data_IF_278142991455
#
_entry.id   IF_278142991455
#
_cell.length_a   1.000
_cell.length_b   1.000
_cell.length_c   1.000
_cell.angle_alpha   90.00
_cell.angle_beta   90.00
_cell.angle_gamma   90.00
#
_symmetry.space_group_name_H-M   'P 1'
#
loop_
_entity.id
_entity.type
_entity.pdbx_description
1 polymer ?
#
# COMPACT_ATOMS: atom_id res chain seq x y z
N UNK A 1 13.54 -4.55 14.43
CA UNK A 1 12.86 -3.85 13.23
C UNK A 1 11.45 -3.56 13.17
N UNK A 2 10.54 -2.62 14.57
CA UNK A 2 8.95 -2.76 14.58
C UNK A 2 8.33 -1.66 14.29
N UNK A 3 8.74 -0.74 13.76
CA UNK A 3 7.98 0.70 13.98
C UNK A 3 7.39 0.64 12.55
N UNK A 4 7.91 0.61 11.55
CA UNK A 4 6.89 0.72 10.17
C UNK A 4 5.37 0.09 10.09
N UNK A 5 5.37 -1.39 10.72
CA UNK A 5 3.90 -1.99 10.44
C UNK A 5 3.04 -0.91 11.56
N UNK A 6 3.72 -1.13 12.39
CA UNK A 6 1.95 -0.52 13.77
C UNK A 6 2.12 0.96 12.98
N UNK A 7 3.30 2.12 12.50
CA UNK A 7 2.70 3.28 11.58
C UNK A 7 1.12 2.74 10.82
N UNK A 8 2.13 1.93 9.69
CA UNK A 8 0.79 1.38 8.48
C UNK A 8 -0.25 1.22 9.11
N UNK A 9 -0.71 0.37 10.35
CA UNK A 9 -1.70 -0.19 11.38
C UNK A 9 -2.24 0.66 11.25
N UNK A 10 -1.95 1.92 12.14
CA UNK A 10 -2.83 3.25 12.76
C UNK A 10 -2.74 4.16 11.44
N UNK A 11 -2.28 4.09 10.62
CA UNK A 11 -2.97 5.14 9.27
C UNK A 11 -4.17 4.00 8.66
N UNK A 12 -4.08 3.12 8.91
CA UNK A 12 -5.36 2.12 8.31
C UNK A 12 -6.74 2.29 9.25
N UNK A 13 -6.49 2.48 10.38
CA UNK A 13 -7.55 2.65 11.35
C UNK A 13 -8.04 4.12 11.41
N UNK A 14 -6.60 4.62 11.29
CA UNK A 14 -7.48 6.47 11.14
C UNK A 14 -7.98 6.81 10.19
N UNK A 15 -7.87 6.04 9.00
CA UNK A 15 -8.58 6.08 7.45
C UNK A 15 -10.22 5.74 7.86
N UNK A 16 -9.68 4.26 8.34
CA UNK A 16 -11.26 3.50 8.54
C UNK A 16 -12.02 4.21 9.34
N UNK A 17 -11.74 4.57 10.35
CA UNK A 17 -12.68 5.62 11.38
C UNK A 17 -12.66 7.09 10.78
N UNK A 18 -11.87 7.57 10.30
CA UNK A 18 -12.40 9.23 9.26
C UNK A 18 -13.51 9.09 8.54
N UNK A 19 -13.86 10.51 8.49
CA UNK A 19 -15.17 11.10 7.22
C UNK A 19 -14.61 10.98 5.92
N UNK A 20 -15.30 10.77 5.20
CA UNK A 20 -14.30 10.66 3.78
C UNK A 20 -13.78 11.96 3.16
N UNK A 21 -14.62 13.54 3.40
CA UNK A 21 -13.63 14.31 3.45
C UNK A 21 -12.42 14.20 4.37
N UNK A 22 -11.96 13.69 4.95
CA UNK A 22 -10.60 13.41 5.75
C UNK A 22 -9.84 12.65 5.62
N UNK A 23 -10.55 11.11 4.94
CA UNK A 23 -9.59 10.26 4.13
C UNK A 23 -9.02 10.87 2.90
N UNK A 24 -9.79 12.12 2.28
CA UNK A 24 -9.42 12.86 1.32
C UNK A 24 -8.07 13.49 1.55
N UNK A 25 -8.19 14.26 2.50
CA UNK A 25 -6.78 14.97 2.44
C UNK A 25 -5.85 14.38 2.98
N UNK A 26 -5.97 12.94 4.03
CA UNK A 26 -4.88 12.21 4.38
C UNK A 26 -4.33 11.45 3.16
N UNK A 27 -5.02 11.45 2.14
CA UNK A 27 -4.19 10.60 0.93
C UNK A 27 -3.68 11.73 0.27
N UNK A 28 -4.36 12.77 -0.17
CA UNK A 28 -3.69 13.84 -0.82
C UNK A 28 -1.88 14.35 -0.96
N UNK A 29 -1.44 13.69 -0.06
CA UNK A 29 -0.38 13.88 0.41
C UNK A 29 0.62 12.38 0.64
N UNK A 30 1.40 12.10 0.32
CA UNK A 30 2.21 10.92 1.22
C UNK A 30 2.30 11.23 2.52
N UNK A 31 1.63 10.52 3.61
CA UNK A 31 1.69 9.86 4.66
C UNK A 31 3.68 9.82 5.21
N UNK A 32 4.26 9.13 4.15
CA UNK A 32 5.43 9.18 4.60
C UNK A 32 6.34 9.33 3.80
N UNK A 33 6.90 10.81 3.66
CA UNK A 33 7.91 11.18 3.03
C UNK A 33 9.34 11.15 3.25
N UNK A 34 9.45 10.52 4.77
CA UNK A 34 10.67 10.08 5.67
C UNK A 34 11.10 8.94 4.90
N UNK A 35 10.47 8.27 4.20
CA UNK A 35 10.81 6.88 4.03
C UNK A 35 11.92 6.57 2.56
N UNK A 36 13.03 6.43 2.82
CA UNK A 36 13.81 6.46 1.77
C UNK A 36 13.81 5.05 1.08
N UNK A 37 13.64 4.18 1.26
CA UNK A 37 13.43 3.12 0.55
C UNK A 37 12.67 2.73 -0.40
N UNK A 38 12.75 2.34 -1.60
CA UNK A 38 11.97 2.67 -3.22
C UNK A 38 10.75 1.45 -2.82
N UNK A 39 11.70 0.27 -1.99
CA UNK A 39 10.32 -1.08 -2.14
C UNK A 39 9.02 -0.42 -0.74
N UNK A 40 9.18 -0.06 -0.26
CA UNK A 40 8.03 1.03 1.36
C UNK A 40 7.42 1.93 0.66
N UNK A 41 8.23 2.70 -0.39
CA UNK A 41 7.70 3.87 -0.90
C UNK A 41 6.46 3.24 -2.49
N UNK A 42 6.64 2.36 -2.84
CA UNK A 42 6.04 1.46 -3.97
C UNK A 42 4.97 1.38 -3.26
N UNK A 43 5.19 0.29 -1.70
CA UNK A 43 4.23 -0.22 -1.28
C UNK A 43 2.88 0.84 -0.67
N UNK A 44 3.81 1.61 -0.18
CA UNK A 44 2.54 2.75 0.18
C UNK A 44 1.70 3.43 -0.79
N UNK A 45 2.24 3.64 -1.68
CA UNK A 45 1.59 3.94 -2.95
C UNK A 45 0.33 2.90 -3.44
N UNK A 46 0.75 1.74 -3.48
CA UNK A 46 -0.03 0.58 -4.04
C UNK A 46 -1.77 0.37 -2.32
N UNK A 47 -0.52 0.99 -1.32
CA UNK A 47 -1.76 0.78 -0.56
C UNK A 47 -2.70 1.59 -0.47
N UNK A 48 -2.39 3.01 -0.56
CA UNK A 48 -3.38 4.40 -0.86
C UNK A 48 -3.99 4.01 -1.87
N UNK A 49 -3.73 3.45 -3.37
CA UNK A 49 -4.73 3.03 -4.48
C UNK A 49 -5.65 2.28 -4.26
N UNK A 50 -5.09 0.95 -3.17
CA UNK A 50 -6.29 0.19 -2.89
C UNK A 50 -7.31 0.31 -2.09
N UNK A 51 -6.82 1.30 -1.15
CA UNK A 51 -7.73 1.78 -0.07
C UNK A 51 -8.71 2.96 -0.90
N UNK A 52 -8.09 4.03 -2.02
CA UNK A 52 -9.05 4.61 -2.76
C UNK A 52 -10.22 3.80 -3.97
N UNK A 53 -9.77 2.74 -4.44
CA UNK A 53 -10.55 1.63 -5.21
C UNK A 53 -11.97 1.47 -3.92
N UNK A 54 -11.06 0.74 -3.05
CA UNK A 54 -12.27 -0.09 -2.09
C UNK A 54 -13.35 0.82 -1.68
N UNK A 55 -12.84 2.00 -1.25
CA UNK A 55 -13.64 3.35 -0.59
C UNK A 55 -14.53 4.33 -1.59
N UNK A 56 -13.84 3.86 -3.08
CA UNK A 56 -14.51 4.52 -4.28
C UNK A 56 -14.06 6.20 -4.41
N UNK A 57 -12.79 6.35 -3.79
CA UNK A 57 -12.46 7.84 -3.45
C UNK A 57 -11.36 7.84 -4.98
N UNK A 58 -11.26 9.48 -4.81
CA UNK A 58 -10.09 9.70 -6.14
C UNK A 58 -9.04 9.77 -5.86
N UNK A 59 -7.81 8.86 -6.33
CA UNK A 59 -6.71 8.33 -6.43
C UNK A 59 -5.82 9.63 -6.31
N UNK A 60 -5.21 9.80 -5.32
CA UNK A 60 -3.98 11.24 -5.12
C UNK A 60 -3.00 10.98 -7.06
N UNK A 61 -2.47 11.76 -7.48
CA UNK A 61 -1.74 11.94 -8.37
C UNK A 61 -0.16 11.30 -8.28
N UNK A 62 0.29 11.79 -6.61
CA UNK A 62 1.34 10.99 -6.62
C UNK A 62 1.74 9.61 -6.68
N UNK A 63 0.71 9.16 -6.26
CA UNK A 63 0.59 7.39 -6.49
C UNK A 63 0.41 7.09 -7.59
N UNK A 64 0.58 7.86 -8.55
CA UNK A 64 1.04 7.37 -10.12
C UNK A 64 2.71 7.67 -10.79
N UNK A 65 3.68 8.50 -9.63
CA UNK A 65 4.43 9.05 -9.86
C UNK A 65 5.68 7.82 -10.39
N UNK A 66 6.32 7.45 -10.83
CA UNK A 66 7.23 6.86 -11.88
C UNK A 66 8.19 5.93 -10.50
N UNK A 67 8.55 7.06 -9.28
CA UNK A 67 9.03 6.64 -8.61
C UNK A 67 8.45 5.76 -7.39
N UNK A 68 7.41 5.42 -7.39
CA UNK A 68 6.27 4.66 -6.79
C UNK A 68 6.46 3.33 -7.32
N UNK A 69 7.01 2.89 -8.68
CA UNK A 69 6.82 1.82 -9.23
C UNK A 69 8.01 1.07 -9.10
N UNK A 70 8.05 -0.08 -8.94
CA UNK A 70 9.37 -1.00 -9.05
C UNK A 70 9.68 -1.25 -9.69
N UNK A 71 10.91 -1.66 -10.69
CA UNK A 71 11.48 -2.19 -11.83
C UNK A 71 11.32 -3.66 -11.63
N UNK A 72 12.06 -4.19 -10.49
CA UNK A 72 11.72 -5.60 -9.80
C UNK A 72 10.54 -6.15 -8.75
N UNK A 73 10.55 -7.40 -9.47
CA UNK A 73 9.27 -8.02 -8.27
C UNK A 73 9.31 -8.13 -7.41
N UNK A 74 8.72 -7.48 -6.38
CA UNK A 74 8.67 -7.39 -4.73
C UNK A 74 8.34 -8.08 -3.71
N UNK A 75 7.95 -9.21 -3.35
CA UNK A 75 7.22 -10.02 -2.37
C UNK A 75 7.35 -9.63 -1.18
N UNK A 76 6.05 -9.45 -0.71
CA UNK A 76 6.23 -9.17 1.00
C UNK A 76 5.15 -10.55 1.70
N UNK A 77 6.37 -10.71 2.07
CA UNK A 77 6.43 -12.47 2.79
C UNK A 77 7.36 -13.20 3.41
N UNK A 78 7.50 -13.79 4.39
CA UNK A 78 8.66 -14.48 4.93
C UNK A 78 8.59 -16.16 3.97
N UNK A 79 7.51 -16.35 3.42
CA UNK A 79 7.60 -17.98 2.96
C UNK A 79 7.50 -17.99 1.29
N UNK A 80 8.73 -17.97 0.96
CA UNK A 80 9.17 -18.65 -0.66
C UNK A 80 7.88 -19.32 -1.09
N UNK A 81 7.62 -20.31 -1.22
CA UNK A 81 6.41 -21.58 -0.93
C UNK A 81 5.04 -20.82 -1.56
N UNK A 82 4.80 -19.63 -1.17
CA UNK A 82 3.35 -19.18 -1.25
C UNK A 82 3.45 -17.50 -2.76
N UNK A 83 5.13 -17.81 -3.16
CA UNK A 83 5.07 -16.84 -4.63
C UNK A 83 3.85 -16.78 -5.13
N UNK A 84 3.74 -18.10 -5.73
CA UNK A 84 2.22 -18.98 -6.69
C UNK A 84 1.39 -18.18 -6.67
N UNK A 85 0.47 -18.35 -4.99
CA UNK A 85 -0.29 -17.93 -4.57
C UNK A 85 -0.51 -16.37 -4.55
N UNK A 86 0.57 -15.55 -3.90
CA UNK A 86 0.81 -13.92 -4.10
C UNK A 86 0.68 -13.55 -5.27
N UNK A 87 0.76 -13.59 -6.32
CA UNK A 87 0.71 -13.68 -7.50
C UNK A 87 -0.79 -13.50 -7.67
N UNK A 88 -1.41 -14.46 -7.72
CA UNK A 88 -3.14 -14.45 -7.93
C UNK A 88 -3.79 -13.44 -7.07
N UNK A 89 -3.92 -13.77 -6.01
CA UNK A 89 -4.31 -13.13 -4.50
C UNK A 89 -3.68 -11.33 -4.69
N UNK A 90 -2.76 -10.95 -4.68
CA UNK A 90 -2.15 -9.46 -4.79
C UNK A 90 -3.23 -8.65 -6.03
N UNK A 91 -3.77 -7.69 -5.27
CA UNK A 91 -4.35 -6.53 -5.59
C UNK A 91 -4.27 -6.56 -6.60
N UNK A 92 -4.79 -5.90 -7.98
CA UNK A 92 -4.48 -4.84 -9.03
C UNK A 92 -3.49 -3.55 -8.83
N UNK A 93 -3.80 -2.83 -7.71
CA UNK A 93 -3.08 -2.19 -6.81
C UNK A 93 -1.66 -1.78 -6.65
N UNK A 94 -1.25 -3.32 -5.94
CA UNK A 94 -0.15 -4.03 -6.30
C UNK A 94 0.56 -4.45 -7.24
N UNK A 95 0.14 -5.08 -7.58
CA UNK A 95 0.39 -6.19 -9.39
C UNK A 95 0.83 -4.70 -9.91
N UNK A 96 -0.01 -3.85 -10.03
CA UNK A 96 0.57 -2.84 -11.51
C UNK A 96 2.04 -2.48 -10.89
N UNK A 97 1.96 -2.11 -9.65
CA UNK A 97 3.71 -1.65 -9.25
C UNK A 97 5.06 -2.90 -8.97
N UNK A 98 4.62 -3.92 -9.49
CA UNK A 98 5.68 -5.42 -9.23
C UNK A 98 5.56 -5.42 -7.77
N UNK A 99 4.55 -5.34 -7.12
CA UNK A 99 4.33 -5.61 -5.63
C UNK A 99 3.49 -6.74 -5.57
N UNK A 100 3.86 -7.82 -4.87
CA UNK A 100 3.27 -8.73 -4.34
C UNK A 100 2.73 -9.31 -3.29
N UNK A 101 1.77 -9.06 -2.47
CA UNK A 101 1.25 -9.19 -1.08
C UNK A 101 0.23 -10.41 -1.04
N UNK A 102 0.03 -11.04 0.18
CA UNK A 102 -1.43 -11.90 0.84
C UNK A 102 -2.42 -10.85 0.69
N UNK A 103 -3.68 -11.67 0.15
CA UNK A 103 -5.07 -10.35 0.21
C UNK A 103 -5.03 -9.48 1.58
N UNK A 104 -5.15 -10.57 2.35
CA UNK A 104 -4.90 -10.14 3.87
C UNK A 104 -3.44 -8.98 4.17
N UNK A 105 -3.17 -8.14 3.32
CA UNK A 105 -2.10 -7.66 3.99
C UNK A 105 -2.54 -6.13 4.45
N UNK A 106 -3.87 -5.85 4.31
CA UNK A 106 -4.63 -4.41 5.09
C UNK A 106 -5.60 -5.18 6.06
N UNK A 107 -5.22 -6.69 6.64
CA UNK A 107 -6.27 -7.16 7.45
C UNK A 107 -4.99 -7.21 8.66
N UNK A 108 -5.09 -6.41 9.97
CA UNK A 108 -4.40 -6.93 10.84
C UNK A 108 -3.92 -8.01 11.68
N UNK A 109 -2.73 -8.50 11.42
CA UNK A 109 -2.04 -9.53 12.42
C UNK A 109 -2.05 -9.36 14.05
#
# INVERSE_FOLDING_TARGET
MGNHRVLLANFIDEFNCSAKKNKIKMIENCPFPQIKKNKEKAYIAALVEELCVRNRLKIPNWVEDKRFFLKEPFFVGELESLKSFLLVESPVSFRRRNIFVSENVLIRV
#
